data_IF_431736314043
#
_entry.id   IF_431736314043
#
_cell.length_a   1.000
_cell.length_b   1.000
_cell.length_c   1.000
_cell.angle_alpha   90.00
_cell.angle_beta   90.00
_cell.angle_gamma   90.00
#
_symmetry.space_group_name_H-M   'P 1'
#
loop_
_entity.id
_entity.type
_entity.pdbx_description
1 polymer ?
#
# COMPACT_ATOMS: atom_id res chain seq x y z
N UNK A 1 -22.02 -16.44 -5.06
CA UNK A 1 -20.97 -15.74 -5.92
C UNK A 1 -19.86 -15.29 -4.62
N UNK A 2 -18.54 -15.71 -3.96
CA UNK A 2 -17.83 -15.05 -3.70
C UNK A 2 -17.58 -13.61 -3.49
N UNK A 3 -17.22 -12.85 -2.25
CA UNK A 3 -17.49 -11.38 -2.67
C UNK A 3 -16.30 -11.69 -1.89
N UNK A 4 -15.13 -10.21 -2.92
CA UNK A 4 -14.23 -9.31 -2.19
C UNK A 4 -14.44 -8.96 -0.99
N UNK A 5 -13.67 -9.09 -0.32
CA UNK A 5 -13.28 -8.08 1.29
C UNK A 5 -13.78 -6.47 0.87
N UNK A 6 -13.39 -5.42 0.52
CA UNK A 6 -13.89 -4.56 -0.40
C UNK A 6 -15.46 -4.27 -0.62
N UNK A 7 -16.53 -5.35 -1.09
CA UNK A 7 -18.22 -5.47 -0.84
C UNK A 7 -18.77 -5.71 0.40
N UNK A 8 -17.68 -5.68 1.89
CA UNK A 8 -18.35 -6.06 3.35
C UNK A 8 -18.37 -4.16 3.44
N UNK A 9 -17.60 -2.98 3.23
CA UNK A 9 -17.36 -1.81 3.52
C UNK A 9 -18.45 -0.79 2.55
N UNK A 10 -19.12 -1.39 2.15
CA UNK A 10 -20.31 -0.61 1.14
C UNK A 10 -21.71 0.33 2.27
N UNK A 11 -21.46 1.41 2.50
CA UNK A 11 -22.38 2.27 3.37
C UNK A 11 -23.79 1.89 2.42
N UNK A 12 -24.64 1.51 3.23
CA UNK A 12 -26.32 1.11 3.00
C UNK A 12 -27.17 2.43 2.85
N UNK A 13 -26.94 3.81 3.28
CA UNK A 13 -27.15 5.04 3.61
C UNK A 13 -26.60 5.86 3.06
N UNK A 14 -27.13 7.06 2.78
CA UNK A 14 -27.35 8.32 2.05
C UNK A 14 -26.93 8.81 3.09
N UNK A 15 -25.74 9.81 3.18
CA UNK A 15 -25.50 11.25 4.62
C UNK A 15 -24.93 12.52 3.75
N UNK A 16 -25.24 14.03 3.67
CA UNK A 16 -24.59 14.56 2.91
C UNK A 16 -23.91 15.06 4.50
N UNK A 17 -22.64 15.10 4.27
CA UNK A 17 -21.58 15.06 5.73
C UNK A 17 -20.75 16.08 5.03
N UNK A 18 -20.55 16.88 3.99
CA UNK A 18 -19.34 17.64 3.50
C UNK A 18 -20.29 18.94 3.16
N UNK A 19 -19.85 19.87 3.47
CA UNK A 19 -20.01 21.13 2.20
C UNK A 19 -20.35 21.17 0.96
N UNK A 20 -21.24 21.54 -0.03
CA UNK A 20 -21.16 21.34 -1.42
C UNK A 20 -19.81 22.32 -2.08
N UNK A 21 -19.25 21.59 -2.98
CA UNK A 21 -18.00 22.09 -3.37
C UNK A 21 -18.35 21.92 -4.71
N UNK A 22 -18.02 22.94 -5.67
CA UNK A 22 -18.35 22.99 -6.66
C UNK A 22 -17.11 22.87 -7.71
N UNK A 23 -17.20 21.99 -9.30
CA UNK A 23 -15.73 21.58 -9.86
C UNK A 23 -14.34 22.67 -9.92
N UNK A 24 -15.00 23.78 -9.94
CA UNK A 24 -13.84 24.56 -9.80
C UNK A 24 -13.32 25.36 -8.73
N UNK A 25 -13.80 25.34 -7.67
CA UNK A 25 -13.51 25.47 -6.33
C UNK A 25 -12.75 23.84 -5.43
N UNK A 26 -13.15 22.74 -6.06
CA UNK A 26 -12.43 21.40 -6.02
C UNK A 26 -10.92 21.34 -6.81
N UNK A 27 -10.55 22.00 -7.75
CA UNK A 27 -9.75 22.30 -8.00
C UNK A 27 -8.40 23.35 -7.58
N UNK A 28 -9.21 23.99 -7.19
CA UNK A 28 -8.43 24.85 -6.08
C UNK A 28 -8.25 24.85 -4.49
N UNK A 29 -9.10 23.72 -3.89
CA UNK A 29 -8.86 23.90 -2.57
C UNK A 29 -8.58 21.99 -2.05
N UNK A 30 -8.47 21.38 -3.01
CA UNK A 30 -8.53 19.56 -3.16
C UNK A 30 -6.85 19.03 -4.18
N UNK A 31 -6.32 18.43 -3.53
CA UNK A 31 -5.08 17.63 -4.08
C UNK A 31 -5.23 16.58 -4.00
N UNK A 32 -4.52 15.35 -5.44
CA UNK A 32 -4.57 14.38 -5.22
C UNK A 32 -2.70 13.82 -4.86
N UNK A 33 -1.85 14.84 -4.54
CA UNK A 33 -0.89 14.58 -4.40
C UNK A 33 -0.59 14.23 -3.41
N UNK A 34 0.08 13.07 -3.48
CA UNK A 34 1.04 12.47 -2.56
C UNK A 34 2.25 11.90 -2.11
N UNK A 35 3.15 11.68 -1.30
CA UNK A 35 4.19 11.95 -0.63
C UNK A 35 4.45 9.66 0.04
N UNK A 36 5.32 9.39 -0.65
CA UNK A 36 5.60 7.99 0.05
C UNK A 36 7.01 7.71 -0.25
N UNK A 37 7.40 7.57 1.28
CA UNK A 37 8.24 7.22 2.32
C UNK A 37 8.54 8.08 3.28
N UNK A 38 9.84 7.62 4.48
CA UNK A 38 9.78 7.60 6.17
C UNK A 38 9.66 9.61 5.65
N UNK A 39 8.23 9.26 7.14
CA UNK A 39 7.94 10.70 7.54
C UNK A 39 8.80 11.26 8.88
N UNK A 40 8.85 12.76 8.83
CA UNK A 40 9.46 13.42 9.96
C UNK A 40 8.91 12.99 10.82
N UNK A 41 9.47 13.35 11.89
CA UNK A 41 8.66 13.55 13.42
C UNK A 41 8.54 15.19 13.60
N UNK A 42 7.30 16.01 13.27
CA UNK A 42 6.82 17.23 13.30
C UNK A 42 7.29 17.55 14.35
N UNK A 43 7.31 17.19 15.69
CA UNK A 43 7.97 17.93 16.67
C UNK A 43 9.20 17.97 17.46
N UNK A 44 9.93 17.17 16.22
CA UNK A 44 11.97 17.52 16.32
C UNK A 44 12.00 18.15 14.96
N UNK A 45 12.00 19.34 14.95
CA UNK A 45 12.74 20.10 13.95
C UNK A 45 13.92 19.76 13.28
N UNK A 46 14.83 18.85 14.33
CA UNK A 46 15.97 18.34 13.61
C UNK A 46 15.94 16.77 12.88
N UNK A 47 14.62 16.39 12.76
CA UNK A 47 14.62 15.08 12.53
C UNK A 47 14.13 14.87 10.91
N UNK A 48 14.16 15.77 10.31
CA UNK A 48 13.21 16.40 8.69
C UNK A 48 14.36 16.70 7.90
N UNK A 49 15.61 16.99 8.23
CA UNK A 49 16.43 17.92 7.40
C UNK A 49 17.14 16.95 6.29
N UNK A 50 17.13 15.85 6.48
CA UNK A 50 17.67 15.37 5.57
C UNK A 50 16.73 13.64 5.18
N UNK A 51 15.46 13.66 5.29
CA UNK A 51 14.53 12.57 5.11
C UNK A 51 14.19 12.77 3.08
N UNK A 52 14.68 11.96 2.30
CA UNK A 52 13.66 12.44 0.74
C UNK A 52 12.69 11.22 1.11
N UNK A 53 11.51 11.83 0.19
CA UNK A 53 10.20 11.29 -0.19
C UNK A 53 9.81 11.22 -1.50
N UNK A 54 9.53 9.88 -2.48
CA UNK A 54 8.79 9.98 -3.23
C UNK A 54 7.92 11.05 -3.29
N UNK A 55 7.84 12.03 -4.40
CA UNK A 55 6.52 13.10 -4.53
C UNK A 55 5.65 12.20 -5.79
N UNK A 56 4.25 12.32 -5.62
CA UNK A 56 3.68 11.48 -6.82
C UNK A 56 1.93 12.33 -6.81
N UNK A 57 1.92 12.79 -8.17
CA UNK A 57 0.61 13.68 -8.78
C UNK A 57 -0.25 13.14 -8.01
N UNK A 58 -0.98 11.73 -7.70
CA UNK A 58 -1.69 11.24 -7.73
C UNK A 58 -1.43 9.65 -6.61
N UNK A 59 -2.18 8.81 -6.30
CA UNK A 59 -1.82 7.64 -5.40
C UNK A 59 -1.65 6.39 -6.41
N UNK A 60 -2.39 6.69 -7.23
CA UNK A 60 -2.57 5.36 -8.22
C UNK A 60 -1.51 5.43 -9.33
N UNK A 61 -0.31 4.14 -9.41
CA UNK A 61 1.15 4.11 -10.00
C UNK A 61 0.61 3.00 -11.11
N UNK A 62 1.53 3.60 -11.80
CA UNK A 62 1.37 2.82 -13.07
C UNK A 62 2.57 1.65 -13.16
N UNK A 63 1.79 0.77 -13.92
CA UNK A 63 2.94 -0.16 -14.24
C UNK A 63 4.20 0.02 -14.12
N UNK A 64 4.68 1.26 -14.91
CA UNK A 64 5.81 1.45 -15.26
C UNK A 64 6.58 1.90 -13.67
N UNK A 65 5.78 3.07 -12.90
CA UNK A 65 5.59 3.80 -12.26
C UNK A 65 6.53 2.71 -10.77
N UNK A 66 5.53 1.45 -10.71
CA UNK A 66 5.99 0.42 -9.65
C UNK A 66 7.26 0.21 -9.65
N UNK A 67 7.71 0.00 -10.99
CA UNK A 67 8.98 -0.67 -11.69
C UNK A 67 10.05 0.52 -10.92
N UNK A 68 9.60 1.44 -11.17
CA UNK A 68 10.82 2.68 -10.85
C UNK A 68 11.07 2.91 -9.08
N UNK A 69 9.62 2.46 -8.47
CA UNK A 69 9.68 2.60 -6.78
C UNK A 69 10.70 1.14 -6.57
N UNK A 70 10.70 0.13 -7.34
CA UNK A 70 11.21 -1.32 -6.84
C UNK A 70 12.65 -0.75 -6.89
N UNK A 71 12.92 -0.12 -7.90
CA UNK A 71 14.52 -0.15 -8.35
C UNK A 71 15.00 1.34 -7.83
N UNK A 72 14.06 1.94 -6.71
CA UNK A 72 14.51 3.39 -6.22
C UNK A 72 15.86 3.82 -6.02
N UNK A 73 16.15 2.86 -4.87
CA UNK A 73 18.11 2.90 -4.84
C UNK A 73 19.03 3.22 -5.85
N UNK A 74 18.33 3.08 -6.72
CA UNK A 74 19.19 3.67 -7.73
C UNK A 74 19.32 4.97 -8.14
N UNK A 75 18.28 5.37 -7.88
CA UNK A 75 17.96 6.89 -8.46
C UNK A 75 18.09 7.94 -6.88
N UNK A 76 18.21 6.97 -6.04
CA UNK A 76 17.98 8.08 -4.83
C UNK A 76 19.59 8.10 -4.34
N UNK A 77 20.39 7.88 -4.48
CA UNK A 77 21.66 7.31 -4.09
C UNK A 77 21.89 6.23 -2.72
N UNK A 78 21.33 5.52 -2.91
CA UNK A 78 20.32 4.77 -1.79
C UNK A 78 20.60 5.36 -0.40
N UNK A 79 19.60 6.61 -0.17
CA UNK A 79 19.02 7.24 0.64
C UNK A 79 17.05 6.37 0.92
N UNK A 80 16.64 6.03 -0.43
CA UNK A 80 15.35 5.26 -0.71
C UNK A 80 15.64 3.87 -0.87
N UNK A 81 15.20 2.78 -0.31
CA UNK A 81 15.16 1.28 -0.74
C UNK A 81 14.11 0.75 -0.32
N UNK A 82 13.59 0.11 -1.34
CA UNK A 82 12.46 -0.73 -1.26
C UNK A 82 12.50 -2.28 -1.05
N UNK A 83 11.30 -2.55 -0.75
CA UNK A 83 11.56 -4.16 -0.45
C UNK A 83 10.15 -4.53 -0.57
N UNK A 84 9.95 -5.83 -1.76
CA UNK A 84 8.47 -6.20 -2.13
C UNK A 84 8.58 -7.29 -1.34
N UNK A 85 7.18 -7.05 -0.61
CA UNK A 85 6.67 -8.46 0.29
C UNK A 85 5.58 -9.47 -0.34
N UNK A 86 5.96 -10.49 -0.37
CA UNK A 86 4.57 -11.30 -1.11
C UNK A 86 3.51 -11.61 -0.16
N UNK A 87 2.02 -10.87 -0.63
CA UNK A 87 1.26 -11.44 0.25
C UNK A 87 0.25 -12.54 -0.32
N UNK A 88 1.33 -13.76 -0.71
CA UNK A 88 0.83 -15.21 -1.65
C UNK A 88 1.31 -16.10 -0.56
N UNK A 89 0.65 -17.17 -0.23
CA UNK A 89 1.15 -18.38 0.34
C UNK A 89 1.15 -19.36 -0.69
N UNK A 90 2.01 -20.76 -0.31
CA UNK A 90 1.66 -21.98 -0.98
C UNK A 90 0.75 -22.96 -0.05
N UNK A 91 -0.54 -22.97 -0.70
CA UNK A 91 -1.17 -24.24 -0.49
C UNK A 91 -0.58 -25.38 -0.20
N UNK A 92 0.76 -26.11 -0.64
CA UNK A 92 0.86 -27.05 -0.72
C UNK A 92 1.52 -27.71 0.40
N UNK A 93 2.06 -26.35 0.94
CA UNK A 93 3.22 -26.50 2.20
C UNK A 93 2.51 -26.66 3.75
N UNK A 94 1.35 -26.14 3.94
CA UNK A 94 1.11 -26.49 5.09
C UNK A 94 -0.53 -27.06 4.87
N UNK A 95 -0.70 -27.73 5.56
CA UNK A 95 -2.58 -28.56 5.55
C UNK A 95 -2.88 -27.73 7.01
N UNK A 96 -2.39 -27.27 7.98
CA UNK A 96 -2.78 -26.72 8.67
C UNK A 96 -2.77 -24.72 8.74
N UNK A 97 -2.33 -24.17 7.77
CA UNK A 97 -2.05 -23.12 7.43
C UNK A 97 -3.43 -22.04 8.10
N UNK A 98 -3.17 -21.27 9.12
CA UNK A 98 -4.30 -19.99 9.42
C UNK A 98 -3.47 -18.92 8.73
N UNK A 99 -4.53 -18.33 8.28
CA UNK A 99 -4.23 -17.01 7.71
C UNK A 99 -3.62 -16.13 8.78
N UNK A 100 -4.06 -16.11 10.06
CA UNK A 100 -3.55 -15.37 10.80
C UNK A 100 -1.86 -15.52 11.13
N UNK A 101 -1.26 -16.68 11.56
CA UNK A 101 -0.40 -17.25 10.95
C UNK A 101 0.91 -16.57 10.06
N UNK A 102 0.52 -16.51 8.75
CA UNK A 102 1.20 -16.30 8.01
C UNK A 102 0.95 -14.03 7.55
N UNK A 103 0.02 -13.53 8.25
CA UNK A 103 0.30 -12.39 8.34
C UNK A 103 0.88 -11.86 9.68
N UNK A 104 1.03 -12.98 10.92
CA UNK A 104 2.35 -12.70 11.41
C UNK A 104 3.49 -12.54 11.22
N UNK A 105 3.70 -13.72 10.32
CA UNK A 105 4.81 -13.54 9.60
C UNK A 105 5.16 -12.57 8.43
N UNK A 106 4.19 -11.96 8.03
CA UNK A 106 4.81 -10.99 6.50
C UNK A 106 5.09 -9.17 7.69
N UNK A 107 4.23 -9.39 8.90
CA UNK A 107 4.50 -8.40 9.94
C UNK A 107 5.51 -8.04 10.71
N UNK A 108 6.32 -9.61 11.49
CA UNK A 108 7.38 -9.76 11.89
C UNK A 108 8.87 -9.22 10.78
N UNK A 109 8.31 -10.26 9.27
CA UNK A 109 9.21 -10.13 8.43
C UNK A 109 9.29 -8.42 8.08
N UNK A 110 8.37 -7.43 7.92
CA UNK A 110 8.80 -5.79 7.83
C UNK A 110 9.63 -5.37 8.69
N UNK A 111 8.89 -5.98 10.13
CA UNK A 111 9.42 -5.36 11.50
C UNK A 111 11.08 -5.31 11.33
N UNK A 112 11.81 -6.28 11.30
CA UNK A 112 13.09 -6.94 10.70
C UNK A 112 13.47 -5.93 10.21
N UNK A 113 12.75 -5.90 8.82
CA UNK A 113 13.66 -5.38 7.50
C UNK A 113 13.89 -3.69 7.88
N UNK A 114 12.58 -3.27 8.96
CA UNK A 114 13.00 -1.47 9.06
C UNK A 114 13.91 -1.48 9.99
N UNK A 115 13.98 -2.81 11.20
CA UNK A 115 14.79 -2.29 12.02
C UNK A 115 16.14 -2.51 11.72
N UNK A 116 16.26 -3.33 10.96
CA UNK A 116 17.84 -3.46 10.23
C UNK A 116 18.06 -2.59 8.88
N UNK A 117 17.30 -1.71 9.09
CA UNK A 117 17.39 -0.65 8.06
C UNK A 117 17.60 -1.01 6.41
N UNK A 118 17.20 -2.36 6.02
CA UNK A 118 17.15 -2.75 5.12
C UNK A 118 16.30 -2.23 3.90
N UNK A 119 15.22 -1.06 4.33
CA UNK A 119 14.09 -0.67 4.07
C UNK A 119 13.74 0.65 4.15
N UNK A 120 12.73 1.20 3.39
CA UNK A 120 11.98 2.67 3.78
C UNK A 120 11.03 2.77 3.15
N UNK A 121 10.64 1.79 2.21
CA UNK A 121 9.49 1.56 0.97
C UNK A 121 9.33 -0.03 1.55
N UNK A 122 7.57 -0.43 1.59
CA UNK A 122 7.42 -1.29 1.85
C UNK A 122 6.26 -1.74 0.30
N UNK A 123 6.55 -2.63 -0.38
CA UNK A 123 5.23 -2.58 -1.57
C UNK A 123 5.05 -4.01 -1.02
N UNK A 124 3.46 -4.41 -0.56
CA UNK A 124 2.79 -5.57 -0.42
C UNK A 124 2.22 -5.88 -2.03
N UNK A 125 2.53 -7.33 -2.26
CA UNK A 125 2.33 -7.90 -3.89
C UNK A 125 1.60 -8.99 -4.12
N UNK A 126 0.65 -8.68 -4.16
CA UNK A 126 -0.13 -10.21 -5.26
C UNK A 126 0.49 -10.54 -6.18
N UNK A 127 1.00 -10.31 -7.10
CA UNK A 127 1.74 -10.86 -8.34
C UNK A 127 2.52 -12.23 -8.19
N UNK A 128 2.50 -12.84 -7.22
CA UNK A 128 3.24 -14.11 -7.46
C UNK A 128 2.03 -15.18 -7.32
N UNK A 129 0.77 -14.26 -7.18
CA UNK A 129 -0.61 -15.55 -7.96
C UNK A 129 -0.17 -16.79 -8.74
N UNK A 130 -0.36 -17.94 -8.57
CA UNK A 130 -0.24 -19.06 -9.52
C UNK A 130 -1.52 -20.07 -9.21
N UNK A 131 -1.08 -21.04 -9.75
CA UNK A 131 -1.82 -22.27 -9.50
C UNK A 131 -1.51 -22.91 -7.83
N UNK A 132 -0.21 -22.74 -7.92
CA UNK A 132 0.10 -23.38 -6.36
C UNK A 132 -0.09 -22.27 -5.16
N UNK A 133 0.25 -20.83 -5.51
CA UNK A 133 0.37 -19.87 -4.83
C UNK A 133 -1.11 -19.02 -4.19
N UNK A 134 -1.42 -18.64 -3.21
CA UNK A 134 -3.15 -17.91 -3.02
C UNK A 134 -3.11 -16.30 -2.40
N UNK A 135 -2.75 -15.32 -2.67
CA UNK A 135 -2.80 -14.38 -1.78
C UNK A 135 -4.47 -14.02 -1.01
N UNK A 136 -3.43 -13.72 0.20
CA UNK A 136 -4.31 -13.12 0.85
C UNK A 136 -5.13 -11.69 0.37
N UNK A 137 -5.98 -11.43 1.12
CA UNK A 137 -6.97 -10.53 0.69
C UNK A 137 -5.93 -8.54 0.87
N UNK A 138 -5.38 -8.37 -0.07
CA UNK A 138 -4.83 -6.96 -0.23
C UNK A 138 -4.96 -6.37 0.99
N UNK A 139 -6.69 -5.70 1.05
CA UNK A 139 -6.58 -4.94 1.96
C UNK A 139 -6.59 -5.70 3.50
N UNK A 140 -6.97 -6.57 3.55
CA UNK A 140 -6.51 -7.49 4.65
C UNK A 140 -5.31 -6.98 5.23
N UNK A 141 -4.01 -7.63 4.45
CA UNK A 141 -2.47 -7.42 4.47
C UNK A 141 -2.21 -5.97 5.13
N UNK A 142 -2.33 -4.99 3.89
CA UNK A 142 -2.27 -3.23 4.04
C UNK A 142 -2.77 -3.02 5.53
N UNK A 143 -3.85 -3.33 6.12
CA UNK A 143 -4.40 -2.92 7.42
C UNK A 143 -3.70 -3.61 8.28
N UNK A 144 -3.34 -4.78 8.39
CA UNK A 144 -2.70 -5.76 9.27
C UNK A 144 -1.09 -5.60 9.60
N UNK A 145 -1.20 -5.32 8.43
CA UNK A 145 0.57 -4.31 8.29
C UNK A 145 0.62 -2.97 8.75
N UNK A 146 -0.21 -2.05 7.97
CA UNK A 146 -0.21 -1.11 9.12
C UNK A 146 -0.36 -0.62 10.59
N UNK A 147 -1.62 -1.26 10.95
CA UNK A 147 -1.78 -1.65 12.52
C UNK A 147 -0.54 -1.89 13.44
N UNK A 148 0.25 -3.00 12.61
CA UNK A 148 1.47 -3.69 13.72
C UNK A 148 2.10 -2.45 13.62
N UNK A 149 2.58 -1.88 12.35
CA UNK A 149 3.56 -1.15 12.44
C UNK A 149 3.59 0.06 13.69
N UNK A 150 1.99 0.34 13.49
CA UNK A 150 1.54 1.77 14.42
C UNK A 150 1.87 1.10 15.92
N UNK A 151 1.56 0.01 16.13
CA UNK A 151 2.10 -0.50 17.63
C UNK A 151 3.20 -0.59 17.94
N UNK A 152 4.35 -0.53 16.79
CA UNK A 152 5.63 -0.74 17.41
C UNK A 152 5.95 0.04 16.91
N UNK A 153 5.50 1.53 16.81
CA UNK A 153 6.12 3.09 16.35
C UNK A 153 6.80 2.97 15.26
N UNK A 154 6.53 1.97 14.48
CA UNK A 154 7.50 2.07 12.76
C UNK A 154 6.59 2.83 11.91
N UNK A 155 5.50 2.85 12.20
CA UNK A 155 4.80 3.01 10.70
C UNK A 155 5.50 4.76 9.65
N UNK A 156 6.01 5.31 10.89
CA UNK A 156 6.12 6.70 10.22
C UNK A 156 8.04 6.82 9.54
N UNK A 157 8.46 5.46 9.65
CA UNK A 157 9.91 5.11 8.94
C UNK A 157 9.46 4.27 7.69
N UNK A 158 8.69 4.32 7.76
CA UNK A 158 8.73 3.60 6.08
C UNK A 158 7.30 3.92 5.51
N UNK A 159 7.95 4.32 3.94
CA UNK A 159 6.24 3.96 3.37
C UNK A 159 5.72 2.68 2.62
N UNK A 160 4.68 3.03 2.62
CA UNK A 160 3.69 1.83 2.52
C UNK A 160 3.38 1.70 0.98
N UNK A 161 3.19 1.04 0.54
CA UNK A 161 2.87 0.96 -1.38
C UNK A 161 2.33 -0.38 -1.59
N UNK A 162 0.91 -0.50 -2.30
CA UNK A 162 0.42 -2.01 -2.34
C UNK A 162 -0.08 -2.15 -4.14
N UNK A 163 0.67 -3.19 -4.51
CA UNK A 163 0.21 -3.46 -5.77
C UNK A 163 -0.29 -4.96 -5.92
N UNK A 164 -1.48 -4.93 -6.56
CA UNK A 164 -2.69 -6.20 -6.04
C UNK A 164 -3.41 -5.72 -7.65
N UNK A 165 -4.07 -7.02 -7.86
CA UNK A 165 -4.91 -7.43 -9.23
C UNK A 165 -6.28 -6.96 -8.66
N UNK A 166 -7.30 -7.40 -7.29
CA UNK A 166 -8.34 -7.63 -6.51
C UNK A 166 -8.72 -6.05 -7.05
N UNK A 167 -8.22 -4.79 -6.74
CA UNK A 167 -8.66 -3.31 -6.67
C UNK A 167 -8.96 -3.30 -8.17
N UNK A 168 -10.00 -2.70 -8.30
CA UNK A 168 -10.74 -2.25 -9.53
C UNK A 168 -11.54 -1.31 -9.77
N UNK A 169 -12.04 -0.66 -8.81
CA UNK A 169 -12.80 0.17 -8.41
C UNK A 169 -12.59 1.40 -7.93
N UNK A 170 -12.77 2.80 -7.58
CA UNK A 170 -12.47 3.85 -7.40
C UNK A 170 -12.54 3.77 -5.56
N UNK A 171 -13.91 3.24 -5.31
CA UNK A 171 -14.01 2.53 -3.79
C UNK A 171 -13.04 1.28 -3.16
N UNK A 172 -12.42 0.67 -3.79
CA UNK A 172 -11.24 -0.34 -3.54
C UNK A 172 -10.01 0.10 -3.13
N UNK A 173 -9.91 1.15 -3.99
CA UNK A 173 -8.16 2.10 -4.44
C UNK A 173 -8.83 2.84 -3.11
N UNK A 174 -10.11 3.72 -2.66
CA UNK A 174 -10.56 4.49 -1.37
C UNK A 174 -9.81 3.70 -0.10
N UNK A 175 -10.31 2.57 -0.18
CA UNK A 175 -10.25 1.48 1.09
C UNK A 175 -8.73 1.45 1.12
N UNK A 176 -7.87 1.40 0.11
CA UNK A 176 -6.97 0.75 0.76
C UNK A 176 -5.95 1.92 1.20
N UNK A 177 -5.93 2.99 0.35
CA UNK A 177 -5.66 4.49 0.93
C UNK A 177 -6.05 4.69 2.46
N UNK A 178 -7.57 4.10 2.50
CA UNK A 178 -7.77 4.61 3.78
C UNK A 178 -7.13 3.87 5.15
N UNK A 179 -7.04 2.13 4.62
CA UNK A 179 -6.13 1.72 5.61
C UNK A 179 -4.54 1.54 5.94
N UNK A 180 -4.12 2.85 5.01
CA UNK A 180 -2.37 3.08 5.10
C UNK A 180 -1.86 2.86 3.99
N UNK A 181 -2.26 2.15 2.57
CA UNK A 181 -1.64 2.82 1.96
C UNK A 181 -1.06 3.97 1.43
N UNK A 182 -0.20 4.42 0.61
CA UNK A 182 0.18 5.53 0.90
C UNK A 182 0.06 5.82 -0.83
N UNK A 183 0.22 4.59 -1.82
CA UNK A 183 0.11 4.67 -3.48
C UNK A 183 0.11 2.85 -3.67
N UNK A 184 -1.37 2.80 -4.21
CA UNK A 184 -1.59 1.25 -5.04
C UNK A 184 -1.25 1.49 -6.62
N UNK A 185 -0.52 0.17 -7.01
CA UNK A 185 -0.93 -0.22 -8.24
C UNK A 185 -1.97 -1.27 -8.83
N UNK A 186 -2.86 -1.21 -9.14
CA UNK A 186 -4.15 -1.86 -9.77
C UNK A 186 -3.86 -2.19 -10.90
N UNK A 187 -2.32 -3.16 -11.10
CA UNK A 187 -1.50 -4.35 -12.26
C UNK A 187 -2.64 -4.46 -12.92
N UNK A 188 -3.84 -5.57 -12.65
CA UNK A 188 -4.70 -6.50 -13.44
C UNK A 188 -5.51 -5.28 -13.84
N UNK A 189 -6.57 -4.20 -13.22
CA UNK A 189 -7.07 -3.35 -14.08
C UNK A 189 -6.40 -2.49 -14.97
N UNK A 190 -5.20 -2.20 -14.85
CA UNK A 190 -4.41 -1.40 -15.98
C UNK A 190 -4.42 -2.40 -17.17
N UNK A 191 -4.11 -3.75 -17.18
CA UNK A 191 -3.68 -4.83 -18.00
C UNK A 191 -5.33 -5.01 -18.86
N UNK A 192 -5.96 -4.94 -18.24
CA UNK A 192 -7.24 -5.45 -18.63
C UNK A 192 -7.61 -3.79 -19.81
N UNK A 193 -7.53 -3.04 -18.81
CA UNK A 193 -7.63 -1.44 -19.80
C UNK A 193 -7.21 -1.17 -21.09
N UNK A 194 -5.70 -1.71 -21.04
CA UNK A 194 -4.96 -1.83 -22.48
C UNK A 194 -5.02 -2.36 -23.34
N UNK A 195 -6.02 -3.80 -23.19
CA UNK A 195 -6.16 -4.96 -24.34
C UNK A 195 -7.60 -4.34 -24.45
N UNK A 196 -8.38 -3.54 -24.36
CA UNK A 196 -9.64 -3.24 -25.10
C UNK A 196 -9.54 -2.31 -25.79
#
# INVERSE_FOLDING_TARGET
>A
KNRLLYDYFFQNFAQVTNPPIDPIREELVMSLMNFIGPRPNLLDPKSGANQKLIEVNHPILSNEDIEKIRKIENFSSGDLKSFTLSICYNKKVNRKFKIADFIEEICEKAENLINDKLCNIIILSDKDLDKNNVAIPALLATSALHHHLIKKGLRTKVGLVVETGEARRVHDLCLLAGYGAEAINPYLAFFTLSNI
#
